data_IF_544512791941
#
_entry.id   IF_544512791941
#
_cell.length_a   1.000
_cell.length_b   1.000
_cell.length_c   1.000
_cell.angle_alpha   90.00
_cell.angle_beta   90.00
_cell.angle_gamma   90.00
#
_symmetry.space_group_name_H-M   'P 1'
#
loop_
_entity.id
_entity.type
_entity.pdbx_description
1 polymer ?
#
# COMPACT_ATOMS: atom_id res chain seq x y z
N UNK A 1 -37.09 -10.32 25.00
CA UNK A 1 -35.74 -8.99 24.44
C UNK A 1 -34.19 -9.64 24.24
N UNK A 2 -33.89 -10.82 23.89
CA UNK A 2 -32.83 -11.62 23.81
C UNK A 2 -32.93 -12.16 22.36
N UNK A 3 -31.48 -11.48 22.14
CA UNK A 3 -31.44 -11.84 20.52
C UNK A 3 -30.12 -11.34 19.59
N UNK A 4 -30.19 -9.78 20.40
CA UNK A 4 -29.32 -8.94 19.07
C UNK A 4 -27.96 -9.11 19.40
N UNK A 5 -27.54 -10.09 20.33
CA UNK A 5 -26.04 -10.58 20.48
C UNK A 5 -25.44 -12.13 20.15
N UNK A 6 -26.28 -12.85 19.33
CA UNK A 6 -25.79 -13.93 19.33
C UNK A 6 -24.97 -13.43 17.67
N UNK A 7 -23.78 -13.77 17.91
CA UNK A 7 -22.89 -12.93 16.84
C UNK A 7 -22.72 -13.93 15.67
N UNK A 8 -24.17 -14.52 15.35
CA UNK A 8 -24.75 -15.28 14.41
C UNK A 8 -24.41 -14.08 13.29
N UNK A 9 -25.82 -12.69 14.02
CA UNK A 9 -25.77 -11.98 13.02
C UNK A 9 -24.78 -11.11 12.42
N UNK A 10 -23.68 -10.86 12.90
CA UNK A 10 -21.93 -10.49 12.41
C UNK A 10 -21.98 -11.35 10.75
N UNK A 11 -22.42 -12.65 10.97
CA UNK A 11 -21.64 -13.61 9.97
C UNK A 11 -23.00 -13.27 8.94
N UNK A 12 -24.16 -13.35 8.88
CA UNK A 12 -25.24 -12.46 8.23
C UNK A 12 -24.54 -11.46 7.76
N UNK A 13 -24.54 -10.38 8.22
CA UNK A 13 -23.88 -9.45 8.00
C UNK A 13 -22.78 -9.04 6.84
N UNK A 14 -21.82 -9.81 7.19
CA UNK A 14 -20.31 -10.27 6.66
C UNK A 14 -20.94 -10.27 5.19
N UNK A 15 -21.67 -12.37 5.49
CA UNK A 15 -22.21 -12.55 3.83
C UNK A 15 -22.89 -11.42 3.04
N UNK A 16 -23.79 -10.45 3.51
CA UNK A 16 -24.69 -9.79 2.82
C UNK A 16 -23.30 -8.64 2.09
N UNK A 17 -22.51 -8.33 2.74
CA UNK A 17 -21.59 -7.83 2.30
C UNK A 17 -20.92 -8.28 1.24
N UNK A 18 -20.15 -9.40 1.38
CA UNK A 18 -19.93 -10.03 0.47
C UNK A 18 -20.65 -10.60 -0.68
N UNK A 19 -21.56 -10.94 -0.47
CA UNK A 19 -22.55 -10.46 -1.64
C UNK A 19 -22.96 -9.34 -2.60
N UNK A 20 -22.79 -8.56 -2.30
CA UNK A 20 -22.80 -6.61 -2.81
C UNK A 20 -21.47 -6.71 -3.41
N UNK A 21 -20.46 -6.50 -2.21
CA UNK A 21 -19.33 -5.98 -2.81
C UNK A 21 -18.16 -6.78 -3.34
N UNK A 22 -18.80 -8.70 -3.25
CA UNK A 22 -17.66 -9.41 -4.10
C UNK A 22 -16.85 -10.10 -3.01
N UNK A 23 -15.88 -10.79 -2.65
CA UNK A 23 -15.20 -11.58 -1.84
C UNK A 23 -13.73 -11.27 -1.99
N UNK A 24 -13.54 -10.43 -2.91
CA UNK A 24 -12.01 -9.92 -3.70
C UNK A 24 -12.24 -8.22 -3.06
N UNK A 25 -13.28 -7.26 -3.17
CA UNK A 25 -13.01 -6.16 -2.55
C UNK A 25 -13.29 -5.72 -1.16
N UNK A 26 -13.60 -6.84 -0.38
CA UNK A 26 -13.73 -6.81 1.39
C UNK A 26 -12.37 -6.88 1.68
N UNK A 27 -10.91 -7.81 1.68
CA UNK A 27 -9.57 -7.86 1.61
C UNK A 27 -9.00 -6.31 1.38
N UNK A 28 -9.13 -6.25 -0.32
CA UNK A 28 -8.37 -4.86 -0.86
C UNK A 28 -8.73 -3.91 -0.31
N UNK A 29 -10.08 -3.25 0.20
CA UNK A 29 -10.82 -2.04 1.04
C UNK A 29 -10.43 -2.40 1.92
N UNK A 30 -10.25 -3.43 2.83
CA UNK A 30 -9.45 -3.11 3.88
C UNK A 30 -8.05 -3.07 4.20
N UNK A 31 -7.45 -3.60 3.16
CA UNK A 31 -6.07 -3.47 2.98
C UNK A 31 -5.61 -1.62 2.53
N UNK A 32 -6.16 -1.23 2.01
CA UNK A 32 -5.97 0.15 1.37
C UNK A 32 -6.56 0.94 2.67
N UNK A 33 -7.48 0.82 3.78
CA UNK A 33 -8.14 1.72 4.46
C UNK A 33 -6.84 1.48 5.90
N UNK A 34 -6.45 -0.02 6.08
CA UNK A 34 -5.31 -0.22 7.19
C UNK A 34 -4.39 0.28 6.75
N UNK A 35 -3.74 0.63 5.83
CA UNK A 35 -2.81 1.31 5.47
C UNK A 35 -2.72 2.96 5.84
N UNK A 36 -3.64 3.42 5.15
CA UNK A 36 -4.11 5.14 5.92
C UNK A 36 -4.08 4.82 7.57
N UNK A 37 -4.98 4.21 7.87
CA UNK A 37 -5.36 3.96 9.59
C UNK A 37 -3.91 3.69 10.21
N UNK A 38 -3.27 3.11 9.88
CA UNK A 38 -1.69 3.13 10.31
C UNK A 38 -0.73 4.36 10.67
N UNK A 39 -0.71 5.39 9.55
CA UNK A 39 -0.60 6.57 9.52
C UNK A 39 -1.53 7.61 10.05
N UNK A 40 -1.93 7.34 10.23
CA UNK A 40 -3.25 8.12 10.96
C UNK A 40 -3.12 7.80 13.06
N UNK A 41 -2.70 6.53 13.01
CA UNK A 41 -2.58 5.89 14.01
C UNK A 41 -1.45 6.68 14.95
N UNK A 42 -0.35 6.64 13.85
CA UNK A 42 1.04 6.96 14.14
C UNK A 42 0.73 8.50 14.62
N UNK A 43 0.31 9.37 13.99
CA UNK A 43 0.16 10.65 13.93
C UNK A 43 -0.34 11.03 15.57
N UNK A 44 -1.77 10.72 15.84
CA UNK A 44 -2.61 10.25 16.89
C UNK A 44 -1.94 9.94 17.60
N UNK A 45 -0.85 8.57 17.86
CA UNK A 45 -0.41 8.44 19.24
C UNK A 45 1.12 9.50 19.24
N UNK A 46 1.55 9.44 18.41
CA UNK A 46 2.16 10.94 18.45
C UNK A 46 1.66 11.69 19.34
N UNK A 47 1.05 12.38 18.90
CA UNK A 47 0.01 13.46 19.96
C UNK A 47 -0.06 12.96 21.35
N UNK A 48 -0.82 11.81 21.41
CA UNK A 48 -0.53 11.73 22.78
C UNK A 48 0.42 10.43 23.62
N UNK A 49 1.69 10.56 22.63
CA UNK A 49 2.73 9.91 23.32
C UNK A 49 4.09 10.81 23.58
N UNK A 50 3.20 12.46 23.48
CA UNK A 50 4.11 13.78 23.76
C UNK A 50 4.32 13.80 24.96
N UNK A 51 3.73 13.09 25.82
CA UNK A 51 3.53 13.09 27.40
C UNK A 51 4.61 11.82 28.14
N UNK A 52 4.59 10.94 27.05
CA UNK A 52 5.79 9.66 27.56
C UNK A 52 6.13 8.76 26.29
N UNK A 53 7.72 9.04 26.08
CA UNK A 53 8.97 9.00 25.34
C UNK A 53 8.90 7.14 25.75
N UNK A 54 8.42 6.33 24.81
CA UNK A 54 9.55 5.16 24.29
C UNK A 54 9.14 4.46 23.31
N UNK A 55 9.73 4.48 22.22
CA UNK A 55 9.93 2.99 21.29
C UNK A 55 8.87 1.70 21.67
N UNK A 56 8.28 1.68 20.46
CA UNK A 56 8.17 -0.11 19.85
C UNK A 56 8.38 0.35 18.64
N UNK A 57 9.58 0.20 18.08
CA UNK A 57 10.02 -1.32 17.90
C UNK A 57 9.88 -1.82 16.38
N UNK A 58 11.02 -1.25 15.35
CA UNK A 58 11.67 -2.42 14.36
C UNK A 58 10.73 -3.46 14.53
N UNK A 59 9.83 -3.74 13.21
CA UNK A 59 9.35 -5.03 12.69
C UNK A 59 9.68 -4.64 11.24
N UNK A 60 11.09 -4.98 11.20
CA UNK A 60 11.67 -5.16 9.61
C UNK A 60 11.05 -6.95 9.78
N UNK A 61 9.57 -7.08 9.07
CA UNK A 61 9.42 -8.60 8.65
C UNK A 61 8.88 -8.60 7.94
N UNK A 62 8.88 -9.24 6.34
CA UNK A 62 8.09 -9.90 5.32
C UNK A 62 8.13 -9.30 3.95
N UNK A 63 8.79 -9.16 3.44
CA UNK A 63 8.71 -9.52 1.76
C UNK A 63 7.69 -10.35 1.43
N UNK A 64 6.58 -9.69 1.50
CA UNK A 64 5.23 -10.92 0.44
C UNK A 64 5.70 -9.92 -0.75
N UNK A 65 6.34 -10.46 -1.89
CA UNK A 65 6.25 -10.81 -3.35
C UNK A 65 5.15 -12.04 -3.35
N UNK A 66 3.61 -11.79 -2.99
CA UNK A 66 2.80 -12.52 -3.86
C UNK A 66 1.73 -11.61 -4.64
N UNK A 67 2.30 -11.78 -5.99
CA UNK A 67 1.79 -11.35 -6.90
C UNK A 67 0.49 -12.14 -6.84
N UNK A 68 -0.15 -12.15 -7.13
CA UNK A 68 -2.67 -12.46 -7.65
C UNK A 68 -3.23 -11.41 -7.40
N UNK A 69 -2.92 -10.67 -8.76
CA UNK A 69 -3.94 -11.07 -9.45
C UNK A 69 -4.10 -9.60 -10.42
N UNK A 70 -3.44 -9.25 -11.39
CA UNK A 70 -3.88 -8.35 -12.93
C UNK A 70 -2.76 -8.38 -13.69
N UNK A 71 -2.91 -9.39 -14.30
CA UNK A 71 -1.83 -9.69 -15.86
C UNK A 71 -0.15 -8.74 -16.29
N UNK A 72 0.40 -9.43 -16.38
CA UNK A 72 1.49 -9.04 -17.02
C UNK A 72 1.10 -9.03 -18.47
N UNK A 73 0.72 -7.71 -19.03
CA UNK A 73 0.74 -6.86 -20.29
C UNK A 73 2.16 -6.91 -20.90
N UNK A 74 3.01 -8.12 -21.84
CA UNK A 74 3.72 -7.82 -22.59
C UNK A 74 3.50 -6.85 -23.96
N UNK A 75 4.37 -5.78 -24.45
CA UNK A 75 4.76 -5.39 -25.68
C UNK A 75 4.46 -3.57 -25.09
N UNK A 76 5.27 -2.29 -25.18
CA UNK A 76 4.72 -1.03 -25.24
C UNK A 76 6.00 -0.35 -25.22
N UNK A 77 7.15 -0.74 -25.54
CA UNK A 77 8.48 0.83 -26.07
C UNK A 77 8.74 1.24 -24.83
N UNK A 78 9.95 0.60 -24.69
CA UNK A 78 11.18 1.64 -23.69
C UNK A 78 11.44 2.91 -24.04
N UNK A 79 11.15 3.40 -23.73
CA UNK A 79 11.54 5.26 -24.34
C UNK A 79 13.64 5.08 -23.79
N UNK A 80 13.89 5.03 -24.91
CA UNK A 80 15.44 5.45 -25.58
C UNK A 80 16.14 5.90 -24.02
N UNK A 81 16.90 4.76 -23.55
CA UNK A 81 18.33 5.32 -23.05
C UNK A 81 19.16 4.94 -24.03
N UNK A 82 19.66 6.00 -24.37
CA UNK A 82 21.41 5.86 -24.43
C UNK A 82 21.24 7.53 -25.47
N UNK A 83 21.97 8.61 -24.66
CA UNK A 83 22.61 9.70 -25.48
C UNK A 83 22.93 10.00 -24.38
N UNK A 84 23.69 9.60 -23.12
CA UNK A 84 24.77 10.20 -22.59
C UNK A 84 25.97 9.84 -23.12
N UNK A 85 26.33 10.87 -24.08
CA UNK A 85 28.27 10.71 -24.61
C UNK A 85 28.51 12.16 -24.26
N UNK A 86 29.42 12.45 -23.66
CA UNK A 86 30.00 13.31 -23.03
C UNK A 86 30.25 14.27 -24.16
N UNK A 87 29.83 15.11 -25.04
CA UNK A 87 30.43 16.00 -26.58
C UNK A 87 31.34 16.42 -26.07
N UNK A 88 32.38 16.39 -25.92
CA UNK A 88 33.58 16.91 -25.51
C UNK A 88 34.50 17.73 -26.80
N UNK A 89 33.89 18.75 -27.48
CA UNK A 89 34.40 19.55 -28.36
C UNK A 89 34.73 20.64 -28.42
N UNK A 90 35.51 21.07 -27.04
CA UNK A 90 36.20 22.42 -26.87
C UNK A 90 37.47 22.28 -27.26
N UNK A 91 37.91 22.66 -28.56
CA UNK A 91 38.97 22.83 -28.58
C UNK A 91 39.11 24.01 -30.63
N UNK A 92 39.18 25.41 -29.66
CA UNK A 92 40.77 25.57 -29.84
C UNK A 92 40.84 26.39 -31.24
N UNK A 93 41.32 26.99 -31.64
CA UNK A 93 42.48 28.09 -32.39
C UNK A 93 42.32 27.89 -33.63
N UNK A 94 43.05 28.83 -34.10
CA UNK A 94 44.22 28.74 -35.39
C UNK A 94 43.45 27.80 -36.53
N UNK A 95 43.30 28.76 -38.05
CA UNK A 95 44.53 29.79 -38.46
C UNK A 95 43.70 30.21 -39.94
#
# INVERSE_FOLDING_TARGET
MRGLFEGWHLIILLVLLVVLFGFKRLPDAARSIGRSMRIFKSEVDEMKNDGKSAASADTVKGETVKDAGASPGTEGTNPIREDNTPRTDNSSGAS
#
